data_IF_347215767995
#
_entry.id   IF_347215767995
#
_cell.length_a   1.000
_cell.length_b   1.000
_cell.length_c   1.000
_cell.angle_alpha   90.00
_cell.angle_beta   90.00
_cell.angle_gamma   90.00
#
_symmetry.space_group_name_H-M   'P 1'
#
loop_
_entity.id
_entity.type
_entity.pdbx_description
1 polymer ?
#
# COMPACT_ATOMS: atom_id res chain seq x y z
N UNK A 1 -4.45 3.11 -24.77
CA UNK A 1 -4.30 3.96 -23.48
C UNK A 1 -5.57 3.80 -22.63
N UNK A 2 -6.95 3.26 -22.11
CA UNK A 2 -7.69 3.25 -20.95
C UNK A 2 -7.83 1.92 -20.29
N UNK A 3 -7.20 0.65 -21.22
CA UNK A 3 -6.71 0.15 -20.20
C UNK A 3 -5.41 -0.08 -19.28
N UNK A 4 -4.11 0.90 -19.91
CA UNK A 4 -3.24 1.26 -19.20
C UNK A 4 -3.63 2.20 -17.94
N UNK A 5 -5.00 3.38 -18.58
CA UNK A 5 -5.10 3.82 -17.12
C UNK A 5 -5.10 3.54 -16.00
N UNK A 6 -6.81 2.47 -16.52
CA UNK A 6 -7.27 1.71 -15.03
C UNK A 6 -6.51 0.60 -14.81
N UNK A 7 -5.50 0.18 -15.17
CA UNK A 7 -4.33 -0.67 -14.82
C UNK A 7 -3.67 0.50 -13.63
N UNK A 8 -3.28 1.17 -13.79
CA UNK A 8 -2.46 1.84 -13.27
C UNK A 8 -3.21 2.70 -11.65
N UNK A 9 -4.53 2.71 -12.17
CA UNK A 9 -5.48 3.24 -11.33
C UNK A 9 -5.98 2.38 -10.29
N UNK A 10 -6.27 0.66 -10.68
CA UNK A 10 -6.40 0.01 -9.40
C UNK A 10 -4.91 -0.85 -9.16
N UNK A 11 -4.31 -0.94 -9.53
CA UNK A 11 -2.43 -0.64 -9.07
C UNK A 11 -2.53 0.65 -7.65
N UNK A 12 -2.60 1.79 -8.14
CA UNK A 12 -2.70 2.96 -7.20
C UNK A 12 -3.73 2.42 -5.66
N UNK A 13 -4.92 1.66 -6.24
CA UNK A 13 -6.27 1.71 -5.32
C UNK A 13 -5.83 0.48 -4.21
N UNK A 14 -5.30 -0.31 -4.61
CA UNK A 14 -4.62 -1.62 -3.34
C UNK A 14 -3.23 -2.14 -3.06
N UNK A 15 -2.50 -0.73 -3.58
CA UNK A 15 -1.25 -0.89 -3.13
C UNK A 15 -0.81 0.48 -2.16
N UNK A 16 0.77 -0.44 -1.27
CA UNK A 16 0.84 1.21 -0.41
C UNK A 16 -0.12 0.97 0.56
N UNK A 17 -0.77 2.41 0.61
CA UNK A 17 -2.20 2.46 1.22
C UNK A 17 -3.25 2.69 0.64
N UNK A 18 -3.87 1.54 0.21
CA UNK A 18 -5.13 1.21 -0.51
C UNK A 18 -6.15 2.44 -0.30
N UNK A 19 -7.05 2.89 -0.99
CA UNK A 19 -8.19 3.75 -0.89
C UNK A 19 -8.67 4.22 -1.99
N UNK A 20 -9.74 5.14 -2.29
CA UNK A 20 -10.37 4.95 -3.13
C UNK A 20 -9.85 6.46 -4.72
N UNK A 21 -9.50 5.83 -5.80
CA UNK A 21 -9.24 6.62 -7.09
C UNK A 21 -10.18 7.48 -7.89
N UNK A 22 -9.76 8.39 -8.54
CA UNK A 22 -10.55 9.05 -9.80
C UNK A 22 -10.16 8.48 -11.17
N UNK A 23 -10.64 8.12 -11.68
CA UNK A 23 -10.34 8.17 -13.24
C UNK A 23 -11.49 9.27 -14.14
N UNK A 24 -11.26 10.28 -14.30
CA UNK A 24 -11.85 10.93 -15.28
C UNK A 24 -11.67 10.40 -17.23
N UNK A 25 -13.07 10.29 -17.59
CA UNK A 25 -13.02 9.78 -18.85
C UNK A 25 -14.34 10.99 -19.79
N UNK A 26 -13.02 11.74 -20.55
CA UNK A 26 -13.79 12.47 -21.99
C UNK A 26 -15.19 12.09 -22.58
N UNK A 27 -16.03 12.38 -22.60
CA UNK A 27 -16.66 11.90 -23.37
C UNK A 27 -17.29 11.57 -24.52
N UNK A 28 -15.75 12.00 -25.98
CA UNK A 28 -16.00 11.55 -26.71
C UNK A 28 -15.05 10.48 -27.13
N UNK A 29 -14.38 9.60 -26.29
CA UNK A 29 -13.92 8.63 -26.20
C UNK A 29 -14.91 7.82 -25.84
N UNK A 30 -16.35 8.01 -25.24
CA UNK A 30 -17.31 6.53 -24.28
C UNK A 30 -18.01 6.48 -25.41
N UNK A 31 -17.90 6.62 -26.76
CA UNK A 31 -19.02 6.48 -27.73
C UNK A 31 -18.81 4.65 -28.21
N UNK A 32 -19.91 3.45 -27.82
CA UNK A 32 -19.79 2.95 -27.57
C UNK A 32 -19.59 2.40 -29.38
N UNK A 33 -20.03 3.08 -30.23
CA UNK A 33 -19.72 2.72 -31.73
C UNK A 33 -18.64 2.81 -32.24
N UNK A 34 -17.51 3.31 -31.43
CA UNK A 34 -16.15 3.33 -31.67
C UNK A 34 -15.57 2.14 -30.67
N UNK A 35 -15.38 1.11 -31.39
CA UNK A 35 -14.63 -0.07 -31.04
C UNK A 35 -12.84 -0.13 -31.46
N UNK A 36 -12.26 -0.43 -30.26
CA UNK A 36 -10.73 -0.77 -30.45
C UNK A 36 -10.49 -1.93 -29.89
N UNK A 37 -9.23 -2.53 -30.84
CA UNK A 37 -8.37 -3.68 -30.16
C UNK A 37 -8.65 -3.41 -28.64
N UNK A 38 -8.77 -4.48 -27.81
CA UNK A 38 -8.36 -4.60 -26.08
C UNK A 38 -7.17 -5.65 -25.83
N UNK A 39 -6.67 -4.85 -24.96
CA UNK A 39 -4.96 -5.77 -24.80
C UNK A 39 -5.17 -5.18 -22.94
N UNK A 40 -5.63 -6.14 -22.01
CA UNK A 40 -5.26 -5.74 -20.74
C UNK A 40 -3.71 -5.98 -20.07
N UNK A 41 -3.19 -4.76 -19.99
CA UNK A 41 -1.55 -4.96 -19.39
C UNK A 41 -1.29 -5.66 -18.32
N UNK A 42 -0.46 -6.87 -18.82
CA UNK A 42 -0.04 -7.46 -17.08
C UNK A 42 0.68 -6.62 -16.04
N UNK A 43 1.64 -5.61 -16.18
CA UNK A 43 2.65 -5.03 -15.43
C UNK A 43 2.22 -3.95 -15.53
N UNK A 44 2.22 -2.70 -14.82
CA UNK A 44 2.45 -1.47 -14.70
C UNK A 44 3.43 -0.72 -13.66
N UNK A 45 4.05 0.43 -14.79
CA UNK A 45 4.82 1.31 -13.50
C UNK A 45 4.63 2.71 -13.75
N UNK A 46 5.41 3.61 -12.73
CA UNK A 46 4.99 5.01 -12.43
C UNK A 46 5.89 5.32 -11.80
N UNK A 47 6.26 6.30 -12.84
CA UNK A 47 7.01 7.41 -12.24
C UNK A 47 7.04 8.05 -10.56
N UNK A 48 5.86 8.42 -10.25
CA UNK A 48 5.53 8.99 -9.21
C UNK A 48 5.06 8.72 -7.92
N UNK A 49 5.16 6.92 -8.43
CA UNK A 49 4.45 5.71 -7.19
C UNK A 49 5.51 4.52 -7.12
N UNK A 50 6.12 4.51 -6.39
CA UNK A 50 7.06 3.54 -5.89
C UNK A 50 7.50 3.42 -4.83
N UNK A 51 6.46 2.58 -3.74
CA UNK A 51 6.41 2.60 -2.55
C UNK A 51 7.46 1.43 -1.77
N UNK A 52 7.78 2.26 -0.76
CA UNK A 52 9.15 1.30 0.23
C UNK A 52 8.83 -0.29 0.54
N UNK A 53 8.95 -0.56 0.21
CA UNK A 53 8.53 -2.37 0.81
C UNK A 53 9.77 -2.75 1.74
N UNK A 54 10.76 -2.04 2.31
CA UNK A 54 11.43 -2.59 2.74
C UNK A 54 11.70 -1.13 4.28
N UNK A 55 11.73 -1.14 5.80
CA UNK A 55 12.14 -0.38 6.72
C UNK A 55 13.52 -0.38 6.76
N UNK A 56 13.88 0.85 7.32
CA UNK A 56 15.47 1.40 7.08
C UNK A 56 15.99 0.00 8.32
N UNK A 57 17.14 -0.46 8.32
CA UNK A 57 17.77 -1.46 9.03
C UNK A 57 18.03 -0.39 11.06
N UNK A 58 18.92 0.72 10.27
CA UNK A 58 19.09 1.30 11.55
C UNK A 58 18.22 1.96 12.12
N UNK A 59 17.15 2.38 11.23
CA UNK A 59 16.03 3.06 12.26
C UNK A 59 14.81 1.90 13.17
N UNK A 60 14.84 1.01 12.55
CA UNK A 60 14.53 -0.52 13.13
C UNK A 60 14.80 -0.55 14.30
N UNK A 61 16.13 -0.86 14.41
CA UNK A 61 17.38 -0.89 15.45
C UNK A 61 16.99 0.07 16.57
N UNK A 62 17.12 1.63 16.34
CA UNK A 62 16.80 2.66 17.43
C UNK A 62 15.62 2.11 18.13
N UNK A 63 14.47 2.23 16.91
CA UNK A 63 12.77 1.83 17.81
C UNK A 63 13.13 0.82 18.85
N UNK A 64 13.49 -0.40 18.41
CA UNK A 64 13.78 -1.49 19.56
C UNK A 64 14.76 -1.14 20.24
N UNK A 65 15.77 -0.74 20.71
CA UNK A 65 16.45 0.20 21.80
C UNK A 65 15.61 0.73 23.17
N UNK A 66 14.85 1.40 22.24
CA UNK A 66 14.20 2.80 22.55
C UNK A 66 13.06 2.16 23.57
N UNK A 67 12.17 0.76 22.91
CA UNK A 67 11.41 0.49 22.99
C UNK A 67 11.96 -0.31 24.23
N UNK A 68 13.10 -1.37 24.15
CA UNK A 68 13.03 -2.29 25.30
C UNK A 68 14.25 -1.71 26.52
N UNK A 69 14.59 -0.28 26.77
CA UNK A 69 14.81 0.80 27.24
C UNK A 69 13.42 1.63 28.23
N UNK A 70 11.89 1.12 27.61
CA UNK A 70 10.54 2.32 28.21
C UNK A 70 10.45 1.58 29.33
N UNK A 71 10.22 1.91 30.42
CA UNK A 71 9.29 1.22 31.62
C UNK A 71 7.92 1.18 31.82
N UNK A 72 7.05 1.41 31.03
CA UNK A 72 5.85 1.44 30.84
C UNK A 72 5.45 1.45 29.29
N UNK A 73 6.03 0.76 28.24
CA UNK A 73 5.39 1.39 27.19
C UNK A 73 3.99 0.85 26.96
N UNK A 74 3.19 1.10 25.19
CA UNK A 74 1.91 0.76 25.24
C UNK A 74 1.92 0.77 24.00
N UNK A 75 1.64 0.13 23.56
CA UNK A 75 1.15 -0.73 21.55
C UNK A 75 -0.15 0.44 21.56
N UNK A 76 0.08 0.86 20.51
CA UNK A 76 -1.41 2.07 20.09
C UNK A 76 -1.14 1.46 18.57
N UNK A 77 -2.40 1.06 17.92
CA UNK A 77 -1.82 -0.25 16.77
C UNK A 77 -3.40 0.81 15.94
N UNK A 78 -3.10 1.05 14.56
CA UNK A 78 -4.50 1.30 13.78
C UNK A 78 -4.62 0.84 12.53
N UNK A 79 -5.74 0.72 12.10
CA UNK A 79 -6.29 -0.18 10.72
C UNK A 79 -4.99 -0.46 9.30
N UNK A 80 -3.96 0.20 9.71
CA UNK A 80 -2.85 0.24 8.92
C UNK A 80 -1.96 -1.44 8.67
N UNK A 81 -2.36 -1.85 10.40
CA UNK A 81 -1.96 -3.18 10.93
C UNK A 81 -2.87 -3.96 9.98
N UNK A 82 -4.00 -3.76 9.93
CA UNK A 82 -5.09 -4.31 9.40
C UNK A 82 -4.70 -4.60 7.66
N UNK A 83 -4.58 -3.43 7.13
CA UNK A 83 -4.83 -3.60 5.76
C UNK A 83 -3.38 -4.14 5.34
N UNK A 84 -2.31 -4.17 6.11
CA UNK A 84 -1.03 -4.76 5.75
C UNK A 84 -0.99 -6.36 6.22
N UNK A 85 -2.37 -6.72 6.52
CA UNK A 85 -2.25 -8.28 7.17
C UNK A 85 -1.10 -8.49 8.38
N UNK A 86 -0.61 -8.05 8.96
CA UNK A 86 0.24 -7.96 9.85
C UNK A 86 0.08 -8.36 11.32
N UNK A 87 -1.06 -8.80 11.54
CA UNK A 87 -1.63 -8.99 12.74
C UNK A 87 -0.72 -10.15 13.84
N UNK A 88 -0.44 -11.32 12.77
CA UNK A 88 0.74 -12.03 13.40
C UNK A 88 1.75 -11.87 14.07
N UNK A 89 2.60 -11.57 12.87
CA UNK A 89 3.97 -10.76 13.55
C UNK A 89 4.31 -9.56 14.79
N UNK A 90 2.79 -8.77 14.78
CA UNK A 90 2.55 -7.38 15.44
C UNK A 90 2.38 -8.44 16.93
N UNK A 91 1.76 -9.40 16.88
CA UNK A 91 1.23 -10.10 18.31
C UNK A 91 2.57 -10.84 19.15
N UNK A 92 3.42 -11.78 17.81
CA UNK A 92 4.68 -12.12 18.45
C UNK A 92 5.72 -10.88 19.00
N UNK A 93 5.48 -9.98 18.34
CA UNK A 93 6.21 -8.93 19.02
C UNK A 93 6.25 -8.41 20.52
N UNK A 94 4.72 -8.12 20.64
CA UNK A 94 4.03 -7.91 21.96
C UNK A 94 4.40 -9.26 22.56
N UNK A 95 4.22 -10.41 22.61
CA UNK A 95 4.41 -11.49 23.48
C UNK A 95 5.64 -11.14 24.12
N UNK A 96 6.85 -11.52 22.95
CA UNK A 96 8.11 -11.44 23.12
C UNK A 96 8.58 -10.28 24.37
N UNK A 97 8.20 -8.84 23.70
CA UNK A 97 8.56 -7.60 24.58
C UNK A 97 7.66 -7.69 26.01
N UNK A 98 6.34 -8.58 26.23
CA UNK A 98 5.88 -8.90 27.72
C UNK A 98 4.88 -7.35 27.73
N UNK A 99 4.31 -6.59 26.37
CA UNK A 99 3.77 -5.32 26.11
C UNK A 99 2.58 -5.87 26.72
#
# INVERSE_FOLDING_TARGET
DIPLVLKKAFWLAASGRPGPVVVDLPKDILNPAKKMPYAWPETVSMRSYNPTTSGHKGQIKRALQTLASAKKPVVYVGGGAISAACYAPLRHIIETFNL
#
